data_IF_271445216553
#
_entry.id   IF_271445216553
#
_cell.length_a   1.000
_cell.length_b   1.000
_cell.length_c   1.000
_cell.angle_alpha   90.00
_cell.angle_beta   90.00
_cell.angle_gamma   90.00
#
_symmetry.space_group_name_H-M   'P 1'
#
loop_
_entity.id
_entity.type
_entity.pdbx_description
1 polymer ?
#
# COMPACT_ATOMS: atom_id res chain seq x y z
N UNK A 1 -35.08 67.72 -23.40
CA UNK A 1 -34.15 66.50 -22.82
C UNK A 1 -34.64 65.56 -23.63
N UNK A 2 -33.56 65.24 -24.95
CA UNK A 2 -34.00 64.03 -25.19
C UNK A 2 -33.19 62.76 -25.19
N UNK A 3 -33.73 61.50 -23.90
CA UNK A 3 -32.51 60.78 -23.27
C UNK A 3 -32.50 59.76 -24.57
N UNK A 4 -30.59 59.78 -24.64
CA UNK A 4 -29.96 58.71 -25.55
C UNK A 4 -30.46 57.83 -24.81
N UNK A 5 -30.77 56.42 -25.20
CA UNK A 5 -30.37 55.00 -24.76
C UNK A 5 -29.16 54.92 -24.98
N UNK A 6 -28.56 53.66 -23.70
CA UNK A 6 -27.78 53.58 -23.92
C UNK A 6 -26.93 52.29 -24.70
N UNK A 7 -26.03 52.28 -25.47
CA UNK A 7 -25.42 51.26 -26.54
C UNK A 7 -24.87 50.55 -25.41
N UNK A 8 -25.75 49.37 -25.71
CA UNK A 8 -25.55 47.97 -24.60
C UNK A 8 -24.30 47.22 -26.14
N UNK A 9 -23.00 47.25 -25.74
CA UNK A 9 -22.28 46.13 -27.23
C UNK A 9 -22.01 45.08 -26.85
N UNK A 10 -22.85 44.17 -27.75
CA UNK A 10 -22.73 42.92 -27.84
C UNK A 10 -21.67 42.48 -28.35
N UNK A 11 -21.16 41.25 -27.49
CA UNK A 11 -19.54 40.89 -27.86
C UNK A 11 -20.13 40.34 -29.77
N UNK A 12 -19.02 40.74 -30.68
CA UNK A 12 -19.17 40.26 -32.14
C UNK A 12 -19.51 38.55 -32.09
N UNK A 13 -20.52 38.17 -32.79
CA UNK A 13 -20.65 36.69 -33.24
C UNK A 13 -19.41 36.29 -33.47
N UNK A 14 -18.31 35.15 -32.53
CA UNK A 14 -17.54 34.66 -33.21
C UNK A 14 -17.43 33.89 -34.41
N UNK A 15 -16.44 34.27 -35.25
CA UNK A 15 -16.47 33.28 -36.68
C UNK A 15 -16.59 32.24 -36.98
N UNK A 16 -17.73 31.80 -37.84
CA UNK A 16 -18.53 30.07 -37.63
C UNK A 16 -17.08 29.24 -38.14
N UNK A 17 -16.59 28.38 -37.06
CA UNK A 17 -15.69 27.32 -37.40
C UNK A 17 -16.36 26.37 -38.91
N UNK A 18 -15.25 26.54 -40.23
CA UNK A 18 -16.06 25.89 -40.99
C UNK A 18 -15.72 24.62 -40.88
N UNK A 19 -17.18 23.43 -41.11
CA UNK A 19 -17.06 22.19 -40.81
C UNK A 19 -16.11 21.37 -41.61
N UNK A 20 -16.51 21.98 -42.82
CA UNK A 20 -15.16 21.10 -43.69
C UNK A 20 -13.71 20.98 -43.72
N UNK A 21 -13.54 22.10 -42.73
CA UNK A 21 -11.86 22.33 -42.54
C UNK A 21 -11.41 20.95 -41.78
N UNK A 22 -12.05 20.48 -41.05
CA UNK A 22 -12.26 18.87 -40.05
C UNK A 22 -12.60 18.00 -41.41
N UNK A 23 -11.44 17.18 -41.79
CA UNK A 23 -11.32 16.11 -43.28
C UNK A 23 -12.64 15.02 -42.58
N UNK A 24 -12.34 13.96 -42.84
CA UNK A 24 -13.13 12.83 -42.81
C UNK A 24 -12.11 12.21 -41.25
N UNK A 25 -13.09 13.01 -40.12
CA UNK A 25 -12.37 12.42 -38.67
C UNK A 25 -13.59 11.65 -38.23
N UNK A 26 -13.11 10.25 -38.74
CA UNK A 26 -13.99 9.18 -37.66
C UNK A 26 -14.40 9.77 -36.01
N UNK A 27 -15.61 9.94 -35.89
CA UNK A 27 -15.06 10.42 -34.55
C UNK A 27 -14.53 9.12 -33.17
N UNK A 28 -13.31 9.54 -32.39
CA UNK A 28 -12.88 8.23 -31.66
C UNK A 28 -13.82 7.48 -31.08
N UNK A 29 -13.37 6.19 -31.00
CA UNK A 29 -14.22 5.24 -30.39
C UNK A 29 -14.89 5.56 -28.64
N UNK A 30 -15.51 5.88 -28.19
CA UNK A 30 -15.76 6.54 -26.93
C UNK A 30 -15.71 5.57 -25.99
N UNK A 31 -14.50 5.22 -25.09
CA UNK A 31 -14.10 4.45 -23.86
C UNK A 31 -14.90 4.93 -22.97
N UNK A 32 -16.09 4.14 -22.48
CA UNK A 32 -16.46 4.79 -20.93
C UNK A 32 -15.27 4.81 -19.79
N UNK A 33 -15.38 5.09 -18.44
CA UNK A 33 -14.54 5.56 -17.38
C UNK A 33 -14.90 3.97 -16.81
N UNK A 34 -15.84 3.10 -16.96
CA UNK A 34 -16.04 1.88 -16.50
C UNK A 34 -14.79 1.44 -17.54
N UNK A 35 -14.91 1.28 -18.82
CA UNK A 35 -14.27 0.59 -20.05
C UNK A 35 -12.69 0.73 -19.20
N UNK A 36 -12.12 1.79 -19.20
CA UNK A 36 -10.98 2.18 -19.28
C UNK A 36 -10.38 1.88 -17.83
N UNK A 37 -10.96 1.43 -16.78
CA UNK A 37 -10.76 0.97 -15.25
C UNK A 37 -10.73 -0.69 -15.69
N UNK A 38 -11.69 -1.33 -16.30
CA UNK A 38 -11.84 -2.54 -16.49
C UNK A 38 -10.70 -3.13 -17.42
N UNK A 39 -10.22 -2.54 -18.57
CA UNK A 39 -8.79 -3.05 -19.37
C UNK A 39 -7.62 -2.84 -18.48
N UNK A 40 -7.66 -1.80 -17.43
CA UNK A 40 -6.74 -1.19 -16.86
C UNK A 40 -6.49 -2.94 -15.37
N UNK A 41 -7.77 -2.83 -14.85
CA UNK A 41 -7.71 -3.98 -14.23
C UNK A 41 -7.27 -5.26 -14.60
N UNK A 42 -8.10 -5.99 -15.99
CA UNK A 42 -7.45 -7.15 -16.50
C UNK A 42 -5.82 -6.75 -16.94
N UNK A 43 -5.75 -5.54 -17.24
CA UNK A 43 -3.85 -5.33 -18.08
C UNK A 43 -2.80 -5.74 -16.83
N UNK A 44 -3.78 -5.69 -15.71
CA UNK A 44 -2.58 -5.88 -13.84
C UNK A 44 -3.23 -7.63 -13.66
N UNK A 45 -3.78 -8.32 -14.24
CA UNK A 45 -4.75 -9.08 -13.66
C UNK A 45 -5.18 -9.52 -12.38
N UNK A 46 -6.13 -8.01 -12.13
CA UNK A 46 -6.74 -8.08 -11.53
C UNK A 46 -8.39 -8.31 -11.19
N UNK A 47 -8.92 -8.32 -10.41
CA UNK A 47 -10.17 -8.29 -10.68
C UNK A 47 -10.83 -6.78 -10.10
N UNK A 48 -10.28 -6.42 -9.01
CA UNK A 48 -10.72 -5.30 -7.95
C UNK A 48 -9.79 -3.97 -7.89
N UNK A 49 -9.62 -3.56 -7.21
CA UNK A 49 -8.68 -2.31 -6.75
C UNK A 49 -7.98 -2.91 -5.32
N UNK A 50 -6.45 -2.50 -5.35
CA UNK A 50 -5.95 -3.11 -4.62
C UNK A 50 -5.44 -1.71 -3.47
N UNK A 51 -5.85 -1.74 -2.02
CA UNK A 51 -5.42 -1.14 -1.58
C UNK A 51 -4.15 -1.04 -0.55
N UNK A 52 -3.77 -0.19 0.28
CA UNK A 52 -2.66 -0.64 1.95
C UNK A 52 -2.80 0.16 2.65
N UNK A 53 -2.76 -0.54 3.90
CA UNK A 53 -3.07 0.57 5.58
C UNK A 53 -1.62 0.02 5.97
N UNK A 54 -1.45 0.83 6.86
CA UNK A 54 0.00 1.31 7.62
C UNK A 54 -0.70 1.36 8.91
N UNK A 55 -0.14 0.63 9.99
CA UNK A 55 -1.07 1.33 11.37
C UNK A 55 -0.32 0.31 12.55
N UNK A 56 0.39 1.44 13.46
CA UNK A 56 0.92 1.14 14.45
C UNK A 56 0.00 0.91 15.69
N UNK A 57 0.15 -0.15 16.78
CA UNK A 57 -0.31 0.10 18.05
C UNK A 57 0.40 -0.39 19.00
N UNK A 58 0.11 -0.06 20.60
CA UNK A 58 0.87 -1.09 21.81
C UNK A 58 0.21 -2.26 21.79
N UNK A 59 0.64 -2.96 22.49
CA UNK A 59 0.45 -4.45 23.00
C UNK A 59 1.21 -4.79 23.88
N UNK A 60 -0.04 -6.46 25.07
CA UNK A 60 0.87 -6.25 26.00
C UNK A 60 1.08 -8.50 25.60
N UNK A 61 1.06 -8.59 24.35
CA UNK A 61 1.50 -10.13 24.06
C UNK A 61 3.09 -10.59 24.79
N UNK A 62 3.05 -11.51 25.38
CA UNK A 62 4.04 -12.06 26.11
C UNK A 62 5.02 -12.08 25.22
N UNK A 63 4.79 -12.77 24.19
CA UNK A 63 5.99 -13.16 23.58
C UNK A 63 5.82 -13.02 21.66
N UNK A 64 7.03 -12.97 21.19
CA UNK A 64 6.45 -12.57 19.56
C UNK A 64 5.96 -13.72 18.95
N UNK A 65 5.85 -15.07 19.51
CA UNK A 65 5.19 -16.06 18.59
C UNK A 65 3.59 -15.63 19.04
N UNK A 66 3.38 -15.95 19.96
CA UNK A 66 1.60 -15.85 20.31
C UNK A 66 1.88 -14.42 19.74
N UNK A 67 1.68 -13.21 19.74
CA UNK A 67 1.68 -12.04 18.26
C UNK A 67 1.76 -12.28 17.33
N UNK A 68 2.59 -13.41 16.49
CA UNK A 68 2.63 -13.29 15.44
C UNK A 68 1.29 -14.16 14.66
N UNK A 69 1.23 -15.36 15.22
CA UNK A 69 0.41 -16.15 15.37
C UNK A 69 -1.33 -15.89 15.30
N UNK A 70 -1.22 -14.87 16.26
CA UNK A 70 -2.87 -14.08 16.77
C UNK A 70 -3.05 -13.32 15.17
N UNK A 71 -2.08 -12.62 14.31
CA UNK A 71 -1.86 -11.79 13.99
C UNK A 71 -2.21 -12.57 12.04
N UNK A 72 -0.89 -13.99 12.16
CA UNK A 72 -1.11 -14.63 10.79
C UNK A 72 -2.43 -15.28 11.20
N UNK A 73 -3.25 -15.67 12.16
CA UNK A 73 -4.55 -16.51 12.14
C UNK A 73 -5.57 -15.61 11.98
N UNK A 74 -5.38 -14.45 12.29
CA UNK A 74 -6.69 -13.19 11.17
C UNK A 74 -6.39 -12.91 9.84
N UNK A 75 -5.23 -13.20 9.40
CA UNK A 75 -4.93 -13.10 7.73
C UNK A 75 -5.27 -13.93 7.15
N UNK A 76 -5.34 -15.00 7.87
CA UNK A 76 -5.82 -16.43 7.40
C UNK A 76 -7.04 -16.47 6.98
N UNK A 77 -7.83 -16.08 8.32
CA UNK A 77 -9.19 -16.35 8.33
C UNK A 77 -10.05 -15.18 7.48
N UNK A 78 -9.32 -14.19 6.80
CA UNK A 78 -10.20 -13.45 6.30
C UNK A 78 -9.61 -13.94 4.72
N UNK A 79 -8.90 -14.50 4.37
CA UNK A 79 -7.97 -14.87 3.38
C UNK A 79 -9.52 -16.33 2.91
N UNK A 80 -9.52 -16.90 4.17
CA UNK A 80 -10.51 -18.32 3.66
C UNK A 80 -11.79 -17.94 3.50
N UNK A 81 -12.39 -16.69 3.94
CA UNK A 81 -13.73 -16.38 3.10
C UNK A 81 -13.66 -16.00 2.12
N UNK A 82 -14.97 -15.44 1.37
CA UNK A 82 -14.86 -14.71 0.56
C UNK A 82 -13.82 -13.48 0.32
N UNK A 83 -13.05 -13.89 -0.81
CA UNK A 83 -11.83 -12.95 -0.76
C UNK A 83 -11.32 -12.75 -2.20
N UNK A 84 -11.73 -11.28 -2.80
CA UNK A 84 -11.20 -11.08 -4.25
C UNK A 84 -10.23 -11.23 -4.22
N UNK A 85 -9.40 -10.49 -3.30
CA UNK A 85 -8.01 -10.08 -3.36
C UNK A 85 -6.89 -10.83 -2.52
N UNK A 86 -6.41 -11.80 -1.74
CA UNK A 86 -5.75 -12.08 -0.73
C UNK A 86 -5.46 -11.12 0.19
N UNK A 87 -5.37 -10.98 1.00
CA UNK A 87 -4.40 -10.12 2.41
C UNK A 87 -3.28 -10.25 2.54
N UNK A 88 -1.89 -9.77 1.90
CA UNK A 88 -0.99 -9.53 1.99
C UNK A 88 -0.60 -8.79 3.04
N UNK A 89 1.41 -8.50 3.45
CA UNK A 89 1.75 -7.62 3.82
C UNK A 89 2.72 -8.18 5.17
N UNK A 90 3.05 -7.38 6.03
CA UNK A 90 4.17 -7.42 6.73
C UNK A 90 4.08 -6.71 8.14
N UNK A 91 4.18 -7.59 9.40
CA UNK A 91 4.41 -7.17 10.81
C UNK A 91 5.73 -7.08 11.13
N UNK A 92 6.00 -5.67 12.02
CA UNK A 92 7.16 -5.57 12.72
C UNK A 92 6.77 -5.67 13.97
N UNK A 93 7.44 -6.27 14.95
CA UNK A 93 6.83 -6.27 16.41
C UNK A 93 8.29 -6.13 17.27
N UNK A 94 7.90 -5.32 18.33
CA UNK A 94 8.62 -5.14 19.34
C UNK A 94 8.07 -5.85 20.56
N UNK A 95 8.62 -5.79 21.87
CA UNK A 95 8.12 -5.83 22.90
C UNK A 95 6.82 -5.41 23.48
N UNK A 96 6.87 -4.11 23.36
CA UNK A 96 5.56 -3.11 23.59
C UNK A 96 4.74 -2.14 22.56
N UNK A 97 5.52 -2.91 21.07
CA UNK A 97 5.04 -2.12 20.23
C UNK A 97 4.52 -3.29 18.59
N UNK A 98 3.39 -2.90 18.11
CA UNK A 98 3.63 -3.47 16.75
C UNK A 98 2.96 -2.44 15.40
N UNK A 99 4.20 -2.48 14.29
CA UNK A 99 3.61 -1.67 13.00
C UNK A 99 3.38 -2.88 11.79
N UNK A 100 2.29 -2.55 11.57
CA UNK A 100 1.41 -3.73 10.71
C UNK A 100 1.26 -2.85 9.22
N UNK A 101 1.77 -3.13 7.95
CA UNK A 101 1.46 -3.15 6.53
C UNK A 101 0.41 -4.19 6.28
N UNK A 102 -0.58 -4.26 5.68
CA UNK A 102 -1.82 -5.19 5.12
C UNK A 102 -2.26 -4.38 3.95
N UNK A 103 -2.16 -5.60 3.08
CA UNK A 103 -2.45 -5.09 1.63
C UNK A 103 -3.79 -6.01 0.95
N UNK A 104 -4.87 -5.69 0.27
CA UNK A 104 -6.04 -6.09 -0.24
C UNK A 104 -6.77 -5.40 -0.57
N UNK A 105 -8.16 -5.65 -0.82
CA UNK A 105 -9.51 -5.54 -1.75
C UNK A 105 -9.65 -4.53 -0.44
N UNK A 106 -10.46 -3.37 -0.92
CA UNK A 106 -11.31 -2.68 -0.02
C UNK A 106 -12.28 -3.60 1.17
N UNK A 107 -12.99 -4.35 1.06
CA UNK A 107 -13.69 -5.47 1.60
C UNK A 107 -13.13 -6.20 2.68
N UNK A 108 -12.44 -7.03 2.19
CA UNK A 108 -10.75 -8.03 2.93
C UNK A 108 -10.25 -6.92 3.73
N UNK A 109 -9.82 -5.94 3.73
CA UNK A 109 -8.91 -4.60 4.26
C UNK A 109 -10.41 -4.24 5.44
N UNK A 110 -11.44 -3.80 4.74
CA UNK A 110 -12.11 -3.81 6.53
C UNK A 110 -12.93 -4.64 7.11
N UNK A 111 -12.76 -5.65 6.56
CA UNK A 111 -13.07 -6.89 7.23
C UNK A 111 -11.76 -7.98 8.28
N UNK A 112 -10.35 -7.57 7.92
CA UNK A 112 -9.29 -7.72 8.85
C UNK A 112 -9.60 -6.43 9.69
N UNK A 113 -9.63 -5.58 9.53
CA UNK A 113 -9.78 -4.05 10.70
C UNK A 113 -10.58 -4.25 11.64
N UNK A 114 -11.95 -5.03 11.05
CA UNK A 114 -13.01 -5.37 12.10
C UNK A 114 -12.84 -6.77 12.87
N UNK A 115 -11.97 -8.02 12.52
CA UNK A 115 -11.81 -8.75 13.49
C UNK A 115 -10.57 -7.92 14.47
N UNK A 116 -9.46 -7.47 13.63
CA UNK A 116 -8.56 -6.91 14.91
C UNK A 116 -9.50 -6.11 16.25
N UNK A 117 -9.74 -5.72 15.96
CA UNK A 117 -10.97 -4.59 16.60
C UNK A 117 -12.00 -5.24 17.70
N UNK A 118 -12.44 -6.49 17.11
CA UNK A 118 -13.48 -6.95 17.99
C UNK A 118 -13.34 -7.40 19.29
N UNK A 119 -14.20 -6.76 20.52
CA UNK A 119 -13.99 -6.93 21.68
C UNK A 119 -13.81 -8.56 22.01
N UNK A 120 -14.82 -9.51 21.49
CA UNK A 120 -14.95 -10.84 21.25
C UNK A 120 -14.02 -11.38 21.30
N UNK A 121 -12.97 -11.21 20.43
CA UNK A 121 -11.73 -12.04 20.10
C UNK A 121 -10.40 -12.03 20.86
N UNK A 122 -9.99 -13.18 21.34
CA UNK A 122 -8.81 -13.93 22.03
C UNK A 122 -8.11 -12.97 22.12
N UNK A 123 -7.19 -12.37 21.17
CA UNK A 123 -6.47 -11.59 21.36
C UNK A 123 -6.59 -9.85 21.86
N UNK A 124 -7.80 -9.60 21.79
CA UNK A 124 -8.00 -8.57 22.10
C UNK A 124 -7.76 -7.52 23.32
N UNK A 125 -7.72 -8.58 24.38
CA UNK A 125 -6.98 -8.31 25.58
C UNK A 125 -5.38 -7.80 25.82
N UNK A 126 -4.83 -8.43 24.75
CA UNK A 126 -3.60 -8.04 24.41
C UNK A 126 -3.41 -6.66 23.51
N UNK A 127 -3.95 -5.68 22.72
CA UNK A 127 -4.07 -4.93 21.93
C UNK A 127 -4.73 -3.73 23.15
N UNK A 128 -3.50 -2.85 22.55
CA UNK A 128 -3.79 -1.11 23.23
C UNK A 128 -3.92 -0.33 22.29
N UNK A 129 -3.61 0.80 22.18
CA UNK A 129 -3.99 1.75 21.41
C UNK A 129 -3.66 1.77 20.34
N UNK A 130 -4.30 1.95 19.01
CA UNK A 130 -3.71 1.57 17.64
C UNK A 130 -3.99 3.26 16.40
N UNK A 131 -2.95 3.33 16.07
CA UNK A 131 -2.83 4.29 14.87
C UNK A 131 -2.47 4.27 13.59
N UNK A 132 -3.69 4.62 13.21
CA UNK A 132 -3.92 5.04 11.22
C UNK A 132 -2.22 5.96 11.12
N UNK A 133 -0.99 5.33 10.08
CA UNK A 133 -0.13 5.99 9.53
C UNK A 133 -0.40 6.48 8.17
N UNK A 134 -0.87 5.50 7.23
CA UNK A 134 -0.77 5.72 6.03
C UNK A 134 -2.43 4.78 5.56
N UNK A 135 -3.41 5.70 4.98
CA UNK A 135 -4.41 4.01 3.97
C UNK A 135 -3.75 5.16 2.38
N UNK A 136 -3.48 4.25 1.17
CA UNK A 136 -3.57 4.40 -0.04
C UNK A 136 -4.31 3.87 -0.41
N UNK A 137 -5.20 4.31 -1.35
CA UNK A 137 -6.25 3.91 -2.68
C UNK A 137 -5.50 3.68 -3.95
N UNK A 138 -6.03 2.69 -4.23
CA UNK A 138 -5.89 1.88 -5.59
C UNK A 138 -3.94 2.02 -5.99
N UNK A 139 -3.31 1.01 -5.15
CA UNK A 139 -1.91 1.12 -5.71
C UNK A 139 -2.12 0.31 -6.72
N UNK A 140 -1.00 0.73 -7.23
CA UNK A 140 -0.53 0.09 -8.77
C UNK A 140 -0.13 -1.42 -8.32
N UNK A 141 0.59 -2.06 -7.66
CA UNK A 141 1.37 -3.07 -6.54
C UNK A 141 0.97 -3.16 -5.57
N UNK A 142 1.22 -4.71 -5.22
CA UNK A 142 1.55 -4.78 -3.87
C UNK A 142 3.16 -5.09 -3.22
N UNK A 143 3.10 -4.07 -2.28
CA UNK A 143 4.56 -4.42 -2.03
C UNK A 143 4.85 -5.75 -1.44
N UNK A 144 4.30 -6.79 -0.98
CA UNK A 144 4.60 -8.03 -0.95
C UNK A 144 3.81 -8.82 -1.56
N UNK A 145 3.81 -10.42 -1.88
CA UNK A 145 2.97 -11.28 -2.34
C UNK A 145 2.12 -11.91 -1.12
N UNK A 146 3.14 -12.27 -0.73
CA UNK A 146 3.12 -12.98 1.28
C UNK A 146 2.69 -11.71 2.33
N UNK A 147 2.22 -12.50 3.38
CA UNK A 147 2.04 -11.93 4.51
C UNK A 147 3.37 -12.97 5.17
N UNK A 148 4.33 -11.74 5.80
CA UNK A 148 5.54 -12.24 6.78
C UNK A 148 5.44 -11.33 7.85
N UNK A 149 6.53 -11.51 8.70
CA UNK A 149 6.65 -10.86 10.33
C UNK A 149 8.27 -11.22 10.66
N UNK A 150 8.48 -10.00 11.17
CA UNK A 150 9.79 -9.78 11.87
C UNK A 150 9.79 -9.35 13.08
N UNK A 151 10.90 -9.32 13.62
CA UNK A 151 11.26 -8.91 14.70
C UNK A 151 13.08 -8.13 14.88
N UNK A 152 13.04 -7.06 15.99
CA UNK A 152 14.27 -6.63 16.00
C UNK A 152 14.46 -5.43 17.07
N UNK A 153 15.65 -5.52 17.52
CA UNK A 153 16.17 -4.59 18.46
C UNK A 153 16.47 -2.94 17.76
N UNK A 154 15.47 -1.96 17.70
CA UNK A 154 15.77 -0.58 17.23
C UNK A 154 17.36 0.20 17.76
N UNK A 155 17.45 1.40 16.99
CA UNK A 155 18.11 2.43 17.36
C UNK A 155 17.23 2.94 18.58
N UNK A 156 18.12 3.60 19.34
CA UNK A 156 17.48 4.62 20.77
C UNK A 156 17.64 5.75 20.08
N UNK A 157 16.46 5.99 20.21
CA UNK A 157 16.58 8.33 19.71
C UNK A 157 17.35 9.01 20.81
N UNK A 158 18.02 9.82 20.89
CA UNK A 158 18.75 10.52 22.16
C UNK A 158 18.14 11.34 22.09
N UNK A 159 16.93 12.01 21.41
CA UNK A 159 16.16 13.41 21.37
C UNK A 159 14.60 12.64 21.56
N UNK A 160 14.17 13.50 22.70
CA UNK A 160 12.44 13.22 22.88
C UNK A 160 12.03 13.92 21.85
N UNK A 161 10.85 13.63 21.12
CA UNK A 161 10.00 14.22 20.52
C UNK A 161 9.02 14.86 20.98
N UNK A 162 8.73 16.35 20.66
CA UNK A 162 7.77 16.87 21.36
C UNK A 162 6.37 16.51 20.86
N UNK A 163 5.45 16.37 21.38
CA UNK A 163 3.78 16.13 21.20
C UNK A 163 3.29 17.23 21.08
N UNK A 164 3.29 18.31 21.27
CA UNK A 164 2.89 19.33 20.85
C UNK A 164 3.54 20.27 19.85
N UNK A 165 4.19 19.62 18.77
CA UNK A 165 5.17 19.91 17.77
C UNK A 165 3.82 20.18 16.53
N UNK A 166 4.61 20.88 15.53
CA UNK A 166 3.57 21.70 14.84
C UNK A 166 3.13 20.17 13.99
N UNK A 167 2.05 20.39 12.75
CA UNK A 167 1.19 19.49 11.83
C UNK A 167 2.53 19.23 10.77
N UNK A 168 3.67 19.83 10.62
CA UNK A 168 4.69 19.32 9.68
C UNK A 168 5.58 18.45 10.39
N UNK A 169 6.41 18.97 11.45
CA UNK A 169 6.95 17.81 12.01
C UNK A 169 6.43 16.36 12.63
N UNK A 170 5.52 16.80 12.65
CA UNK A 170 4.29 15.48 13.23
C UNK A 170 4.18 14.86 12.10
N UNK A 171 3.73 15.07 11.04
CA UNK A 171 3.79 14.78 9.78
C UNK A 171 4.89 13.84 9.35
N UNK A 172 6.37 14.60 9.39
CA UNK A 172 7.81 14.14 9.40
C UNK A 172 7.79 13.00 10.07
N UNK A 173 7.32 13.20 11.59
CA UNK A 173 7.66 11.70 11.95
C UNK A 173 7.31 10.46 11.62
N UNK A 174 5.81 10.75 11.28
CA UNK A 174 5.09 9.71 10.72
C UNK A 174 5.90 9.10 9.75
N UNK A 175 6.10 10.44 8.57
CA UNK A 175 6.96 9.83 7.05
C UNK A 175 7.87 9.24 7.31
N UNK A 176 8.62 9.26 8.39
CA UNK A 176 10.04 9.03 8.68
C UNK A 176 9.71 7.41 9.10
N UNK A 177 9.01 7.17 10.06
CA UNK A 177 8.22 5.53 10.13
C UNK A 177 7.95 4.91 9.00
N UNK A 178 7.19 5.20 8.13
CA UNK A 178 7.04 5.25 7.01
C UNK A 178 7.71 4.78 6.46
N UNK A 179 8.74 5.38 6.24
CA UNK A 179 9.91 5.36 5.20
C UNK A 179 11.19 3.97 5.45
N UNK A 180 11.40 4.22 7.10
CA UNK A 180 11.57 3.50 7.37
C UNK A 180 10.89 1.80 7.50
N UNK A 181 9.80 1.50 7.68
CA UNK A 181 9.23 0.41 7.11
C UNK A 181 9.11 -0.10 5.86
N UNK A 182 9.08 0.58 4.97
CA UNK A 182 9.56 0.40 3.57
C UNK A 182 10.81 -0.33 3.61
N UNK A 183 11.93 0.89 3.60
CA UNK A 183 13.78 0.76 3.94
C UNK A 183 13.42 -1.34 3.99
N UNK A 184 12.98 -1.28 5.46
CA UNK A 184 13.24 -2.28 6.14
C UNK A 184 12.62 -3.84 5.29
N UNK A 185 11.63 -3.51 4.50
CA UNK A 185 10.89 -4.26 3.56
C UNK A 185 11.94 -4.76 2.16
N UNK A 186 12.22 -4.04 2.04
CA UNK A 186 12.71 -3.49 0.47
C UNK A 186 14.29 -4.65 0.83
N UNK A 187 15.21 -4.57 2.16
CA UNK A 187 16.15 -4.97 2.54
C UNK A 187 16.00 -6.44 2.18
N UNK A 188 14.31 -6.88 3.24
CA UNK A 188 13.65 -8.35 3.12
C UNK A 188 13.98 -8.90 1.98
N UNK A 189 13.26 -8.40 1.11
CA UNK A 189 12.67 -8.94 -0.02
C UNK A 189 13.91 -9.32 -0.75
N UNK A 190 14.60 -8.65 -0.67
CA UNK A 190 15.96 -8.58 -1.77
C UNK A 190 16.79 -10.35 -1.38
N UNK A 191 16.95 -10.82 0.16
CA UNK A 191 17.12 -11.67 0.47
C UNK A 191 16.52 -12.61 0.37
N UNK A 192 14.92 -12.70 0.29
CA UNK A 192 14.28 -13.66 0.27
C UNK A 192 13.93 -14.00 -1.28
N UNK A 193 14.54 -12.86 -2.43
CA UNK A 193 14.13 -13.31 -3.87
C UNK A 193 15.32 -14.18 -4.71
N UNK A 194 16.26 -14.82 -4.25
CA UNK A 194 17.01 -15.76 -4.75
C UNK A 194 16.14 -17.07 -4.46
N UNK A 195 15.63 -16.72 -6.54
CA UNK A 195 15.07 -18.12 -6.37
C UNK A 195 16.37 -19.86 -6.17
N UNK A 196 16.29 -20.52 -5.31
CA UNK A 196 17.20 -21.76 -5.22
C UNK A 196 17.05 -22.38 -7.00
N UNK A 197 17.77 -22.37 -7.18
CA UNK A 197 17.95 -23.42 -8.66
C UNK A 197 18.68 -24.76 -8.30
N UNK A 198 18.29 -25.63 -7.04
CA UNK A 198 18.21 -26.47 -6.89
C UNK A 198 17.52 -27.55 -8.05
N UNK A 199 18.20 -28.22 -8.70
CA UNK A 199 17.82 -29.17 -9.76
C UNK A 199 17.66 -30.54 -9.67
N UNK A 200 16.25 -30.33 -8.96
CA UNK A 200 15.45 -31.50 -8.32
C UNK A 200 15.62 -32.49 -9.11
N UNK A 201 16.69 -33.38 -9.12
CA UNK A 201 16.97 -34.74 -9.75
C UNK A 201 15.32 -36.08 -9.23
N UNK A 202 14.33 -36.13 -9.84
CA UNK A 202 13.37 -37.15 -9.79
C UNK A 202 13.81 -38.52 -9.37
N UNK A 203 13.29 -38.98 -8.37
CA UNK A 203 13.79 -40.53 -7.76
C UNK A 203 12.18 -40.86 -7.64
N UNK A 204 11.18 -41.24 -8.17
CA UNK A 204 10.18 -41.95 -8.52
C UNK A 204 10.51 -43.47 -7.57
N UNK A 205 9.35 -43.12 -6.98
CA UNK A 205 8.95 -44.54 -5.43
C UNK A 205 7.44 -44.66 -5.05
N UNK A 206 7.09 -45.58 -6.35
CA UNK A 206 5.68 -45.84 -5.87
C UNK A 206 5.82 -47.26 -5.36
N UNK A 207 4.94 -47.29 -4.02
CA UNK A 207 4.58 -48.86 -3.73
C UNK A 207 3.03 -47.79 -2.71
N UNK A 208 1.51 -48.65 -3.42
CA UNK A 208 0.23 -49.58 -3.54
C UNK A 208 0.04 -49.38 -2.12
N UNK A 209 -1.31 -49.05 -2.08
CA UNK A 209 -2.57 -49.16 -1.13
C UNK A 209 -2.96 -50.59 -1.40
N UNK A 210 -3.30 -50.75 0.16
CA UNK A 210 -3.94 -52.51 0.50
C UNK A 210 -3.88 -52.69 1.68
N UNK A 211 -4.89 -51.74 2.84
CA UNK A 211 -5.25 -52.86 3.77
C UNK A 211 -6.29 -51.58 4.66
N UNK A 212 -7.25 -52.63 5.06
CA UNK A 212 -8.45 -52.58 6.45
C UNK A 212 -9.45 -51.31 6.11
N UNK A 213 -10.34 -51.58 5.43
CA UNK A 213 -11.92 -51.57 6.33
C UNK A 213 -12.33 -52.19 7.43
N UNK A 214 -12.94 -51.66 7.95
CA UNK A 214 -13.72 -52.26 9.21
C UNK A 214 -13.60 -52.18 10.94
N UNK A 215 -14.65 -51.44 10.81
CA UNK A 215 -15.50 -51.38 12.58
C UNK A 215 -15.75 -49.85 13.24
N UNK A 216 -17.33 -49.48 13.12
CA UNK A 216 -17.86 -49.74 13.75
C UNK A 216 -17.77 -49.54 15.07
N UNK A 217 -18.43 -48.94 16.19
CA UNK A 217 -19.44 -47.90 15.94
C UNK A 217 -19.45 -47.62 17.80
N UNK A 218 -20.32 -46.31 17.92
CA UNK A 218 -21.01 -45.36 19.40
C UNK A 218 -20.90 -46.13 20.52
N UNK A 219 -20.42 -45.50 21.09
CA UNK A 219 -21.07 -45.95 22.45
C UNK A 219 -20.97 -44.25 23.34
N UNK A 220 -21.70 -43.59 23.88
CA UNK A 220 -22.01 -42.32 25.18
C UNK A 220 -21.37 -43.62 25.86
N UNK A 221 -20.93 -42.45 26.75
CA UNK A 221 -21.42 -42.74 28.87
C UNK A 221 -19.94 -41.66 29.45
N UNK A 222 -20.91 -40.88 30.20
CA UNK A 222 -20.25 -39.25 31.09
C UNK A 222 -20.27 -40.46 32.22
N UNK A 223 -18.92 -39.54 32.51
CA UNK A 223 -17.81 -40.20 33.75
C UNK A 223 -16.57 -39.09 33.88
N UNK A 224 -16.47 -38.29 34.86
CA UNK A 224 -15.14 -37.66 35.17
C UNK A 224 -14.43 -38.43 35.94
N UNK A 225 -12.90 -37.82 35.62
CA UNK A 225 -12.15 -37.21 36.48
C UNK A 225 -10.41 -37.01 35.55
N UNK A 226 -9.79 -36.41 36.19
CA UNK A 226 -8.47 -35.73 36.45
C UNK A 226 -7.56 -37.13 36.23
N UNK A 227 -6.85 -36.90 35.38
CA UNK A 227 -4.98 -37.18 35.27
C UNK A 227 -4.64 -36.73 34.01
N UNK A 228 -2.82 -36.70 34.47
CA UNK A 228 -2.01 -36.20 33.68
C UNK A 228 -1.76 -37.08 32.46
N UNK A 229 -0.55 -36.33 31.45
CA UNK A 229 0.35 -37.04 30.90
C UNK A 229 0.10 -37.48 28.99
N UNK A 230 0.92 -36.34 28.49
CA UNK A 230 1.81 -36.75 27.41
C UNK A 230 1.21 -37.68 26.43
N UNK A 231 1.29 -37.15 24.89
CA UNK A 231 1.64 -37.64 24.23
C UNK A 231 1.90 -36.74 22.99
N UNK A 232 2.99 -36.72 21.99
CA UNK A 232 3.31 -36.36 21.04
C UNK A 232 2.18 -36.32 19.76
N UNK A 233 2.08 -35.40 19.00
CA UNK A 233 2.24 -35.18 17.56
C UNK A 233 2.77 -34.36 17.09
N UNK A 234 4.20 -34.49 15.79
CA UNK A 234 4.83 -33.88 15.29
C UNK A 234 3.90 -33.64 14.06
N UNK A 235 3.38 -32.62 13.25
CA UNK A 235 3.24 -32.34 12.30
C UNK A 235 4.25 -31.62 11.47
N UNK A 236 5.44 -31.87 11.08
CA UNK A 236 6.20 -31.01 9.92
C UNK A 236 5.52 -30.19 9.12
N UNK A 237 5.50 -29.35 9.32
CA UNK A 237 5.50 -28.31 8.23
C UNK A 237 6.48 -27.11 8.37
N UNK A 238 7.50 -26.64 7.21
CA UNK A 238 8.39 -26.30 6.88
C UNK A 238 7.82 -24.48 7.31
N UNK A 239 8.54 -23.60 8.57
CA UNK A 239 8.23 -22.11 8.60
C UNK A 239 9.45 -21.72 8.54
N UNK A 240 10.27 -20.86 8.07
CA UNK A 240 11.66 -20.15 7.76
C UNK A 240 11.19 -19.43 9.36
N UNK A 241 11.18 -19.58 10.02
CA UNK A 241 11.19 -18.95 10.99
C UNK A 241 12.97 -18.28 11.33
N UNK A 242 13.55 -17.76 10.55
CA UNK A 242 14.99 -16.60 10.45
C UNK A 242 15.07 -16.06 11.78
N UNK A 243 15.52 -16.50 12.80
CA UNK A 243 16.18 -15.72 14.18
C UNK A 243 17.20 -15.25 13.17
N UNK A 244 17.69 -14.01 13.60
CA UNK A 244 18.24 -13.23 12.77
C UNK A 244 19.55 -12.93 13.30
N UNK A 245 20.10 -14.41 14.33
CA UNK A 245 21.81 -14.99 14.55
C UNK A 245 22.68 -14.60 13.99
N UNK A 246 22.07 -15.05 12.58
CA UNK A 246 23.78 -15.53 11.85
C UNK A 246 24.08 -14.92 10.42
N UNK A 247 23.45 -13.25 10.04
CA UNK A 247 23.56 -12.35 9.75
C UNK A 247 25.25 -11.95 9.81
N UNK A 248 26.06 -11.36 8.68
CA UNK A 248 27.44 -10.61 8.83
C UNK A 248 27.19 -9.53 9.67
N UNK A 249 28.66 -8.63 10.51
CA UNK A 249 28.05 -7.66 11.23
C UNK A 249 28.03 -6.28 10.53
N UNK A 250 28.29 -6.67 9.32
CA UNK A 250 27.96 -5.27 8.32
C UNK A 250 26.34 -5.27 8.18
N UNK A 251 25.90 -6.20 7.69
CA UNK A 251 24.55 -6.27 7.10
C UNK A 251 23.61 -6.31 8.56
N UNK A 252 24.24 -6.50 9.58
CA UNK A 252 23.11 -6.43 10.76
C UNK A 252 22.59 -5.13 11.72
N UNK A 253 24.25 -4.01 10.79
CA UNK A 253 24.12 -2.71 11.49
C UNK A 253 23.00 -1.96 10.28
N UNK A 254 23.12 -2.20 8.73
CA UNK A 254 22.04 -1.72 8.20
C UNK A 254 20.76 -1.97 8.58
N UNK A 255 20.37 -3.02 8.76
CA UNK A 255 19.21 -3.54 8.95
C UNK A 255 18.57 -2.49 10.01
N UNK A 256 19.45 -2.78 11.44
CA UNK A 256 19.18 -1.70 12.19
C UNK A 256 18.92 -0.05 12.53
N UNK A 257 19.23 0.40 11.14
CA UNK A 257 19.08 1.81 10.99
C UNK A 257 17.63 1.90 10.40
N UNK A 258 17.10 0.43 9.66
CA UNK A 258 15.58 0.90 9.10
C UNK A 258 14.47 0.15 10.09
N UNK A 259 14.80 0.27 11.62
CA UNK A 259 14.61 -0.07 12.68
C UNK A 259 13.47 1.08 13.18
N UNK A 260 12.12 1.62 13.10
CA UNK A 260 11.36 2.15 13.94
C UNK A 260 12.22 2.50 15.03
N UNK A 261 12.37 3.77 15.78
CA UNK A 261 12.67 3.51 17.14
C UNK A 261 11.36 3.68 18.03
N UNK A 262 12.04 3.25 19.34
CA UNK A 262 10.69 3.32 20.78
C UNK A 262 10.31 4.45 20.68
N UNK A 263 11.14 5.94 20.62
CA UNK A 263 10.43 6.83 21.11
C UNK A 263 9.64 7.73 19.96
N UNK A 264 9.99 6.87 18.70
CA UNK A 264 9.19 7.82 17.28
C UNK A 264 7.80 6.68 17.28
N UNK A 265 7.93 5.81 17.99
CA UNK A 265 6.71 5.03 18.07
C UNK A 265 6.07 5.09 19.46
N UNK A 266 6.52 5.43 20.67
CA UNK A 266 5.49 6.44 21.56
C UNK A 266 5.02 7.93 21.33
N UNK A 267 5.62 8.70 20.08
CA UNK A 267 5.33 9.82 19.97
C UNK A 267 4.26 9.65 18.72
N UNK A 268 3.99 8.59 18.17
CA UNK A 268 3.34 8.36 17.49
C UNK A 268 1.68 7.50 17.85
N UNK A 269 1.73 6.99 19.22
CA UNK A 269 0.98 6.58 20.09
C UNK A 269 0.10 7.47 20.78
N UNK A 270 1.09 8.31 21.10
CA UNK A 270 0.06 9.57 21.92
C UNK A 270 -0.11 10.86 21.31
N UNK A 271 0.46 11.09 19.65
CA UNK A 271 -0.36 12.10 19.10
C UNK A 271 -1.22 12.16 19.11
N UNK A 272 -1.84 13.40 18.85
CA UNK A 272 -3.29 13.59 18.23
C UNK A 272 -3.43 13.41 16.78
N UNK A 273 -2.16 14.01 16.43
CA UNK A 273 -1.82 13.74 14.46
C UNK A 273 -2.11 12.49 13.83
N UNK A 274 -2.19 11.08 14.63
CA UNK A 274 -3.20 10.21 14.02
C UNK A 274 -4.06 10.07 14.33
N UNK A 275 -5.19 9.35 13.43
CA UNK A 275 -6.28 9.08 13.93
C UNK A 275 -6.10 7.53 14.47
N UNK A 276 -6.91 6.94 15.35
CA UNK A 276 -7.29 5.44 15.92
C UNK A 276 -8.04 4.90 14.90
N UNK A 277 -7.46 3.54 15.01
CA UNK A 277 -7.56 2.75 13.85
C UNK A 277 -9.26 2.23 13.94
N UNK A 278 -9.73 2.47 15.11
CA UNK A 278 -11.15 2.09 15.94
C UNK A 278 -12.25 3.91 14.75
N UNK A 279 -11.62 4.33 14.86
CA UNK A 279 -12.32 5.93 14.81
C UNK A 279 -12.50 5.44 13.17
N UNK A 280 -11.64 5.06 12.59
CA UNK A 280 -11.31 4.70 10.91
C UNK A 280 -12.47 3.92 10.20
N UNK A 281 -12.13 2.63 11.47
CA UNK A 281 -13.35 1.40 10.87
C UNK A 281 -14.14 2.10 11.11
N UNK A 282 -15.44 2.92 12.06
CA UNK A 282 -16.54 3.56 11.91
C UNK A 282 -16.95 4.59 11.10
N UNK A 283 -15.96 5.29 10.51
CA UNK A 283 -16.06 5.95 9.50
C UNK A 283 -16.75 5.16 7.86
N UNK A 284 -15.79 4.24 7.88
CA UNK A 284 -15.90 3.44 6.58
C UNK A 284 -16.96 2.64 6.79
N UNK A 285 -17.69 1.62 7.66
CA UNK A 285 -19.07 1.17 8.34
C UNK A 285 -20.03 1.70 8.02
N UNK A 286 -19.45 3.04 8.72
CA UNK A 286 -21.30 4.42 8.47
C UNK A 286 -21.53 5.05 7.60
N UNK A 287 -22.26 4.75 6.53
CA UNK A 287 -21.96 5.88 5.75
C UNK A 287 -23.15 6.72 6.35
N UNK A 288 -23.20 8.11 6.61
CA UNK A 288 -23.76 8.99 7.64
C UNK A 288 -25.19 9.69 6.31
N UNK A 289 -26.41 8.79 6.27
CA UNK A 289 -27.66 9.14 5.43
C UNK A 289 -27.95 10.48 6.30
N UNK A 290 -27.47 11.64 5.65
CA UNK A 290 -27.67 12.89 5.86
C UNK A 290 -29.32 13.03 5.25
N UNK A 291 -29.85 13.60 6.14
CA UNK A 291 -31.09 13.50 5.56
C UNK A 291 -31.27 15.07 5.00
N UNK A 292 -30.12 15.06 4.05
CA UNK A 292 -30.55 16.84 3.46
C UNK A 292 -32.11 16.58 2.81
N UNK A 293 -33.03 18.03 3.28
CA UNK A 293 -33.84 18.33 2.90
C UNK A 293 -33.94 18.43 0.91
N UNK A 294 -32.74 18.73 0.82
CA UNK A 294 -32.53 18.40 -0.67
C UNK A 294 -32.98 17.06 -1.55
N UNK A 295 -32.31 16.54 -0.89
CA UNK A 295 -32.64 15.35 -1.67
C UNK A 295 -33.91 14.43 -1.41
N UNK A 296 -35.10 14.96 -0.64
CA UNK A 296 -36.07 14.82 -0.44
C UNK A 296 -37.20 15.49 -1.67
N UNK A 297 -36.34 17.02 -2.65
CA UNK A 297 -37.53 17.44 -2.88
C UNK A 297 -36.92 17.08 -4.90
N UNK A 298 -37.48 16.94 -5.52
CA UNK A 298 -37.98 16.57 -7.29
C UNK A 298 -38.63 17.62 -7.63
N UNK A 299 -38.04 18.15 -8.23
CA UNK A 299 -36.99 17.96 -9.31
C UNK A 299 -35.93 18.56 -8.46
N UNK A 300 -34.50 18.53 -8.30
CA UNK A 300 -33.59 19.26 -8.01
C UNK A 300 -33.55 20.49 -8.79
N UNK A 301 -33.50 21.52 -7.79
CA UNK A 301 -33.47 22.91 -7.78
C UNK A 301 -32.42 23.60 -9.04
N UNK A 302 -33.39 24.00 -10.32
CA UNK A 302 -32.19 25.07 -10.75
C UNK A 302 -30.99 25.64 -10.60
N UNK A 303 -30.93 26.02 -9.42
CA UNK A 303 -29.52 26.82 -8.68
C UNK A 303 -28.53 25.77 -8.19
N UNK A 304 -28.47 24.32 -8.73
CA UNK A 304 -27.99 23.14 -8.34
C UNK A 304 -27.77 22.23 -9.70
N UNK A 305 -27.87 23.17 -10.54
CA UNK A 305 -27.19 22.57 -11.92
C UNK A 305 -26.39 23.87 -12.52
N UNK A 306 -25.07 23.09 -12.26
CA UNK A 306 -24.21 24.42 -13.10
C UNK A 306 -24.29 24.91 -14.21
N UNK A 307 -24.60 25.65 -14.41
CA UNK A 307 -24.88 26.11 -15.66
C UNK A 307 -23.89 26.15 -16.83
N UNK A 308 -22.68 25.81 -16.21
CA UNK A 308 -21.76 26.02 -17.41
C UNK A 308 -21.08 24.43 -17.64
N UNK A 309 -21.35 23.22 -17.19
CA UNK A 309 -20.59 22.49 -17.33
C UNK A 309 -20.09 22.11 -18.24
N UNK A 310 -20.81 22.79 -19.31
CA UNK A 310 -20.85 22.04 -20.86
C UNK A 310 -20.32 23.66 -21.49
N UNK A 311 -19.81 24.49 -20.94
CA UNK A 311 -19.32 25.69 -21.35
C UNK A 311 -17.73 25.67 -21.88
N UNK A 312 -17.09 25.07 -20.76
CA UNK A 312 -15.59 24.51 -21.08
C UNK A 312 -15.58 23.11 -21.00
N UNK A 313 -14.57 22.33 -21.87
CA UNK A 313 -14.10 21.40 -22.40
C UNK A 313 -13.49 20.69 -20.63
N UNK A 314 -13.98 19.69 -20.52
CA UNK A 314 -13.77 19.01 -18.86
C UNK A 314 -12.61 18.76 -19.07
N UNK A 315 -11.32 18.83 -18.28
CA UNK A 315 -10.14 18.69 -18.90
C UNK A 315 -10.10 17.20 -17.80
N UNK A 316 -10.53 16.40 -17.92
CA UNK A 316 -10.53 15.24 -16.63
C UNK A 316 -9.32 14.30 -17.03
N UNK A 317 -7.99 14.59 -15.86
CA UNK A 317 -6.67 14.37 -15.95
C UNK A 317 -7.29 12.54 -15.45
N UNK A 318 -7.56 11.62 -16.76
CA UNK A 318 -7.87 10.28 -16.95
C UNK A 318 -6.35 9.84 -17.22
N UNK A 319 -5.58 10.71 -17.45
CA UNK A 319 -3.91 10.15 -17.76
C UNK A 319 -3.38 9.88 -16.12
N UNK A 320 -3.36 8.25 -16.12
CA UNK A 320 -2.46 7.80 -14.77
C UNK A 320 -1.15 8.26 -15.74
N UNK A 321 -0.18 8.69 -14.46
CA UNK A 321 0.44 8.86 -14.13
C UNK A 321 1.99 7.60 -15.27
N UNK A 322 2.35 7.86 -16.52
CA UNK A 322 2.88 6.78 -17.54
C UNK A 322 3.96 6.26 -16.98
N UNK A 323 3.79 5.22 -16.36
CA UNK A 323 5.38 4.04 -16.38
C UNK A 323 6.11 4.65 -16.86
N UNK A 324 7.33 4.89 -16.14
CA UNK A 324 9.10 5.16 -16.60
C UNK A 324 9.08 4.32 -17.15
N UNK A 325 8.59 3.75 -19.10
CA UNK A 325 8.83 2.45 -19.83
C UNK A 325 10.24 2.26 -19.93
N UNK A 326 11.14 1.79 -19.27
CA UNK A 326 12.54 1.58 -19.90
C UNK A 326 12.60 1.22 -21.19
N UNK A 327 13.70 2.10 -21.94
CA UNK A 327 13.47 1.90 -23.20
C UNK A 327 14.05 0.59 -24.00
N UNK A 328 13.82 0.06 -24.23
CA UNK A 328 13.63 -1.85 -24.70
C UNK A 328 14.87 -1.36 -26.40
N UNK A 329 15.70 -0.16 -26.05
CA UNK A 329 16.38 -0.36 -27.00
C UNK A 329 18.26 -0.81 -26.49
N UNK A 330 18.78 -1.65 -25.77
CA UNK A 330 19.37 -2.56 -26.21
C UNK A 330 20.04 -3.66 -26.18
N UNK A 331 19.03 -4.66 -26.20
CA UNK A 331 18.82 -5.76 -26.17
C UNK A 331 18.65 -6.26 -27.56
N UNK A 332 19.03 -5.80 -28.35
CA UNK A 332 19.54 -6.57 -29.75
C UNK A 332 20.74 -6.53 -30.59
N UNK A 333 22.01 -5.71 -30.03
CA UNK A 333 23.31 -5.75 -30.58
C UNK A 333 23.92 -7.31 -29.64
N UNK A 334 23.58 -7.64 -29.16
CA UNK A 334 25.08 -8.47 -28.31
C UNK A 334 24.22 -10.49 -28.96
N UNK A 335 23.43 -10.36 -29.93
CA UNK A 335 23.15 -11.61 -30.48
C UNK A 335 24.23 -11.95 -32.63
N UNK A 336 24.31 -10.66 -32.32
CA UNK A 336 25.51 -10.73 -33.78
C UNK A 336 27.36 -10.78 -33.73
N UNK A 337 27.64 -10.67 -32.01
CA UNK A 337 28.96 -10.31 -32.28
C UNK A 337 29.93 -11.91 -31.57
N UNK A 338 29.01 -13.26 -31.52
CA UNK A 338 29.47 -14.45 -31.34
C UNK A 338 29.47 -15.70 -32.57
N UNK A 339 30.15 -14.99 -33.67
CA UNK A 339 30.82 -15.46 -35.03
C UNK A 339 31.86 -14.42 -35.43
N UNK A 340 32.74 -14.97 -36.00
CA UNK A 340 34.60 -14.64 -36.42
C UNK A 340 35.05 -13.65 -35.27
N UNK A 341 36.24 -14.45 -35.68
CA UNK A 341 37.83 -14.24 -35.70
C UNK A 341 38.28 -13.50 -34.79
N UNK A 342 39.25 -14.39 -33.64
CA UNK A 342 40.38 -14.46 -33.77
C UNK A 342 41.12 -13.65 -34.88
N UNK A 343 41.93 -12.23 -34.04
CA UNK A 343 43.73 -11.87 -34.32
C UNK A 343 43.99 -10.78 -33.09
N UNK A 344 45.04 -10.60 -32.79
CA UNK A 344 45.92 -9.88 -32.29
C UNK A 344 45.97 -8.39 -31.60
N UNK A 345 46.22 -8.34 -30.49
CA UNK A 345 47.14 -7.41 -29.59
C UNK A 345 46.74 -5.72 -29.80
N UNK A 346 47.43 -5.20 -28.51
CA UNK A 346 47.75 -3.87 -28.31
C UNK A 346 46.74 -2.87 -27.59
N UNK A 347 47.33 -2.96 -25.97
CA UNK A 347 47.06 -1.36 -25.43
C UNK A 347 46.33 -0.01 -26.10
N UNK A 348 45.89 0.37 -25.02
CA UNK A 348 45.29 2.13 -25.11
C UNK A 348 44.34 2.09 -23.76
N UNK A 349 44.35 3.19 -23.23
CA UNK A 349 44.09 4.39 -22.60
C UNK A 349 42.44 4.20 -22.28
N UNK A 350 41.23 4.43 -22.32
CA UNK A 350 40.34 5.97 -21.86
C UNK A 350 39.84 5.78 -20.45
N UNK A 351 40.11 6.66 -19.96
CA UNK A 351 39.92 7.35 -18.23
C UNK A 351 39.16 8.70 -18.79
N UNK A 352 37.54 8.87 -19.13
CA UNK A 352 36.88 10.13 -19.49
C UNK A 352 35.60 9.85 -20.26
N UNK A 353 35.03 9.42 -18.70
CA UNK A 353 33.25 9.05 -18.94
C UNK A 353 32.58 9.57 -17.92
N UNK A 354 33.10 10.61 -16.73
CA UNK A 354 31.91 10.53 -15.75
C UNK A 354 31.93 12.01 -15.09
N UNK A 355 31.35 12.59 -16.24
CA UNK A 355 31.44 14.22 -15.89
C UNK A 355 30.38 14.67 -16.38
N UNK A 356 29.38 14.34 -17.21
CA UNK A 356 28.58 14.71 -17.74
C UNK A 356 27.06 14.56 -16.97
N UNK A 357 27.25 13.29 -15.79
CA UNK A 357 25.76 13.14 -15.40
C UNK A 357 25.14 13.61 -14.13
N UNK A 358 25.91 14.79 -13.25
CA UNK A 358 26.42 15.53 -12.32
C UNK A 358 25.61 17.21 -12.42
N UNK A 359 25.39 17.29 -13.87
CA UNK A 359 24.65 19.09 -13.51
C UNK A 359 23.24 18.67 -13.53
N UNK A 360 22.64 17.84 -14.08
CA UNK A 360 21.03 17.63 -14.58
C UNK A 360 20.47 17.69 -13.13
N UNK A 361 20.62 16.78 -12.08
CA UNK A 361 20.11 17.09 -10.67
C UNK A 361 20.18 18.43 -9.77
N UNK A 362 20.82 19.31 -10.24
CA UNK A 362 20.63 20.64 -9.71
C UNK A 362 19.74 21.71 -10.17
N UNK A 363 19.44 20.92 -11.54
CA UNK A 363 18.63 22.24 -12.04
C UNK A 363 16.76 21.73 -11.36
N UNK A 364 17.19 20.72 -11.03
CA UNK A 364 15.16 20.46 -10.38
C UNK A 364 15.06 20.73 -9.19
N UNK A 365 16.31 20.96 -8.34
CA UNK A 365 16.18 21.62 -7.29
C UNK A 365 15.73 23.41 -7.15
N UNK A 366 15.75 23.54 -7.80
CA UNK A 366 16.15 25.24 -8.59
C UNK A 366 14.40 25.54 -8.34
N UNK A 367 13.59 24.88 -8.68
CA UNK A 367 12.43 25.00 -10.33
C UNK A 367 11.15 24.56 -8.81
N UNK A 368 11.40 24.25 -7.71
CA UNK A 368 10.18 24.09 -6.50
C UNK A 368 10.17 25.09 -5.40
N UNK A 369 11.12 26.07 -5.42
CA UNK A 369 11.08 26.77 -4.38
C UNK A 369 10.75 28.42 -4.93
N UNK A 370 9.78 28.42 -6.44
CA UNK A 370 9.08 29.49 -6.98
C UNK A 370 7.79 29.00 -6.66
N UNK A 371 7.15 28.49 -6.13
CA UNK A 371 5.44 27.97 -6.41
C UNK A 371 4.73 28.70 -4.99
N UNK A 372 5.53 29.04 -4.21
CA UNK A 372 5.00 29.90 -2.98
C UNK A 372 3.96 30.71 -3.52
N UNK A 373 2.72 30.23 -4.07
CA UNK A 373 0.89 30.94 -3.82
C UNK A 373 0.86 31.35 -2.44
N UNK A 374 0.54 32.19 -2.01
CA UNK A 374 -0.16 33.38 -1.52
C UNK A 374 -1.37 32.88 -0.42
N UNK A 375 -1.60 33.21 0.66
CA UNK A 375 -2.48 32.77 2.07
C UNK A 375 -3.54 33.60 1.29
N UNK A 376 -5.22 32.65 1.59
CA UNK A 376 -6.27 33.93 1.44
C UNK A 376 -6.18 34.54 3.26
N UNK A 377 -6.60 35.87 3.38
CA UNK A 377 -6.85 37.15 4.59
C UNK A 377 -8.19 36.20 4.71
N UNK A 378 -8.30 35.63 6.28
CA UNK A 378 -9.51 35.30 7.05
C UNK A 378 -9.94 37.02 7.34
N UNK A 379 -11.31 37.55 6.92
CA UNK A 379 -12.33 38.74 6.89
C UNK A 379 -13.19 37.50 7.95
N UNK A 380 -13.42 38.51 9.28
CA UNK A 380 -13.91 37.92 10.18
C UNK A 380 -15.69 38.15 9.83
N UNK A 381 -16.32 37.26 9.89
CA UNK A 381 -17.71 37.37 10.08
C UNK A 381 -18.74 36.91 11.60
N UNK A 382 -19.06 37.50 12.45
CA UNK A 382 -19.87 38.00 13.77
C UNK A 382 -21.28 37.44 13.07
N UNK A 383 -21.71 36.51 13.56
CA UNK A 383 -23.00 36.37 13.91
C UNK A 383 -23.30 35.55 15.66
#
# INVERSE_FOLDING_TARGET
MSKKAPKVNYPKKKPRINIDDFGDTSEPERHSLYQTLLDNLKLYGRATFLHRIIYVGNHDFPNYDECRVSFHSIITKCNEGYCIETLSGFLLFYPRYFVHMVEGDEDSLNKHIGVLIDPNSSYFQYLGQIKLLLHASNINQRFLEDWMSITGIPAKLLEKLDLNSDFEQSGRHVYNCIKKMYSLISVNVEDFGQPTTHVATEKKLEVTAASRMSALSLSSREGSSRTQDTVDSAFLQVIPSTTLSDRSAGAAKEFKSFLPEYELLDFIIESSFTMPLKEYYEYYNFVPMRDIYKDKVWPVPHDFIPYDVFEKPYDCPLELPKGLRQPRHQQRQNTAAQSVGQTLIESGDESEKVKEQGEEINQASELLEDLKISEPREDSVVI
#
